data_IF_875313809482
#
_entry.id   IF_875313809482
#
_cell.length_a   1.000
_cell.length_b   1.000
_cell.length_c   1.000
_cell.angle_alpha   90.00
_cell.angle_beta   90.00
_cell.angle_gamma   90.00
#
_symmetry.space_group_name_H-M   'P 1'
#
loop_
_entity.id
_entity.type
_entity.pdbx_description
1 polymer ?
#
# COMPACT_ATOMS: atom_id res chain seq x y z
N UNK A 1 -3.34 17.17 7.66
CA UNK A 1 -3.14 15.99 7.97
C UNK A 1 -2.57 14.62 6.69
N UNK A 2 -2.21 13.51 7.29
CA UNK A 2 -1.06 12.94 6.81
C UNK A 2 -2.06 11.64 6.47
N UNK A 3 -2.60 11.48 5.28
CA UNK A 3 -3.67 10.59 4.96
C UNK A 3 -3.09 9.03 4.72
N UNK A 4 -3.87 7.80 5.08
CA UNK A 4 -3.06 6.86 5.11
C UNK A 4 -2.61 6.11 3.70
N UNK A 5 -3.26 6.65 2.79
CA UNK A 5 -2.83 6.72 1.26
C UNK A 5 -1.43 7.06 1.11
N UNK A 6 -1.06 8.50 1.71
CA UNK A 6 0.51 8.48 1.64
C UNK A 6 1.40 7.77 2.17
N UNK A 7 1.32 7.17 3.28
CA UNK A 7 1.84 5.67 3.96
C UNK A 7 2.31 4.87 2.66
N UNK A 8 1.13 4.76 2.24
CA UNK A 8 0.80 3.58 1.18
C UNK A 8 2.02 3.99 0.16
N UNK A 9 1.81 5.11 0.09
CA UNK A 9 3.24 5.55 -1.25
C UNK A 9 4.29 5.70 -1.10
N UNK A 10 4.24 5.92 0.59
CA UNK A 10 5.99 6.01 0.63
C UNK A 10 6.36 4.67 1.15
N UNK A 11 5.32 3.85 1.25
CA UNK A 11 5.71 2.09 1.40
C UNK A 11 6.01 1.70 0.08
N UNK A 12 5.06 1.98 -1.17
CA UNK A 12 5.52 1.43 -2.06
C UNK A 12 6.57 1.93 -2.82
N UNK A 13 7.06 3.47 -2.56
CA UNK A 13 8.18 4.07 -3.20
C UNK A 13 9.90 3.54 -1.99
N UNK A 14 9.48 3.40 -1.34
CA UNK A 14 10.49 2.82 -0.79
C UNK A 14 10.62 0.80 -1.04
N UNK A 15 9.64 0.44 -0.95
CA UNK A 15 9.87 -1.44 -1.43
C UNK A 15 9.92 -1.48 -2.67
N UNK A 16 10.63 -2.28 -3.24
CA UNK A 16 10.90 -2.54 -4.72
C UNK A 16 9.32 -3.87 -4.82
N UNK A 17 8.56 -4.20 -4.01
CA UNK A 17 7.86 -5.31 -4.51
C UNK A 17 6.35 -5.04 -3.64
N UNK A 18 5.17 -5.18 -3.77
CA UNK A 18 3.93 -5.20 -3.28
C UNK A 18 4.14 -5.75 -1.98
N UNK A 19 4.46 -7.56 -2.07
CA UNK A 19 4.47 -8.17 -0.76
C UNK A 19 5.26 -7.60 0.68
N UNK A 20 6.19 -6.62 -0.34
CA UNK A 20 7.34 -6.33 1.27
C UNK A 20 6.77 -5.42 1.32
N UNK A 21 5.83 -4.37 0.94
CA UNK A 21 5.08 -3.00 1.24
C UNK A 21 4.19 -3.24 2.10
N UNK A 22 3.44 -4.86 1.60
CA UNK A 22 2.59 -5.07 2.35
C UNK A 22 2.61 -5.64 4.13
N UNK A 23 4.24 -6.41 3.96
CA UNK A 23 5.00 -7.29 5.24
C UNK A 23 4.74 -5.76 6.20
N UNK A 24 5.48 -4.91 5.56
CA UNK A 24 5.91 -3.72 6.63
C UNK A 24 4.76 -2.65 7.07
N UNK A 25 4.04 -2.79 5.78
CA UNK A 25 2.49 -2.36 6.46
C UNK A 25 1.86 -3.10 7.48
N UNK A 26 1.69 -4.49 7.77
CA UNK A 26 1.37 -5.16 8.52
C UNK A 26 1.83 -5.27 10.10
N UNK A 27 3.25 -4.96 9.82
CA UNK A 27 3.69 -4.58 11.10
C UNK A 27 3.69 -3.01 11.65
N UNK A 28 3.62 -2.37 10.91
CA UNK A 28 3.10 -1.00 11.15
C UNK A 28 1.80 -0.82 11.94
N UNK A 29 0.58 -1.38 11.46
CA UNK A 29 -0.69 -1.46 11.53
C UNK A 29 -0.61 -2.35 13.08
N UNK A 30 0.04 -3.09 13.33
CA UNK A 30 0.26 -3.94 14.38
C UNK A 30 0.79 -3.28 15.92
N UNK A 31 2.34 -2.67 15.35
CA UNK A 31 3.10 -1.38 16.14
C UNK A 31 1.86 -0.05 16.54
N UNK A 32 1.07 0.06 15.97
CA UNK A 32 0.56 1.25 15.72
C UNK A 32 -0.73 1.00 15.41
N UNK A 33 -1.49 0.96 17.22
CA UNK A 33 -3.09 1.26 16.78
C UNK A 33 -4.05 2.06 16.10
N UNK A 34 -3.79 3.61 16.52
CA UNK A 34 -4.23 4.59 15.81
C UNK A 34 -4.10 4.54 14.11
N UNK A 35 -3.02 3.64 13.98
CA UNK A 35 -2.68 3.60 12.48
C UNK A 35 -3.60 2.32 11.87
N UNK A 36 -3.53 1.53 12.50
CA UNK A 36 -4.56 0.69 12.26
C UNK A 36 -6.36 0.90 12.06
N UNK A 37 -6.75 1.87 13.35
CA UNK A 37 -8.21 2.44 12.98
C UNK A 37 -7.86 3.20 11.73
N UNK A 38 -7.19 4.14 12.04
CA UNK A 38 -7.54 5.15 10.36
C UNK A 38 -7.39 3.77 9.01
N UNK A 39 -6.25 2.96 8.97
CA UNK A 39 -6.75 1.93 8.22
C UNK A 39 -8.28 1.25 7.91
N UNK A 40 -8.77 0.99 8.75
CA UNK A 40 -10.03 0.43 9.25
C UNK A 40 -11.09 1.71 8.76
N UNK A 41 -11.25 2.72 8.76
CA UNK A 41 -11.85 3.74 8.46
C UNK A 41 -11.76 4.21 6.96
N UNK A 42 -10.57 4.09 6.47
CA UNK A 42 -10.39 3.94 5.28
C UNK A 42 -10.80 2.87 3.91
N UNK A 43 -10.51 2.03 4.51
CA UNK A 43 -11.29 0.85 3.81
C UNK A 43 -12.93 0.96 4.04
N UNK A 44 -13.37 1.54 5.08
CA UNK A 44 -14.55 1.58 4.93
C UNK A 44 -15.39 2.68 3.99
N UNK A 45 -14.66 3.80 3.88
CA UNK A 45 -14.78 4.84 3.19
C UNK A 45 -14.76 4.44 1.86
N UNK A 46 -13.74 3.78 1.48
CA UNK A 46 -13.82 3.07 0.08
C UNK A 46 -14.14 1.91 -0.68
N UNK A 47 -14.97 1.31 0.81
CA UNK A 47 -15.51 0.21 0.34
C UNK A 47 -14.73 -1.44 -0.04
N UNK A 48 -13.57 -0.96 0.56
CA UNK A 48 -12.50 -1.96 0.52
C UNK A 48 -12.28 -3.06 2.00
N UNK A 49 -11.80 -3.99 2.09
CA UNK A 49 -11.63 -4.85 3.22
C UNK A 49 -10.18 -4.74 3.53
N UNK A 50 -10.42 -4.68 5.45
CA UNK A 50 -9.32 -4.56 5.65
C UNK A 50 -7.55 -5.87 4.79
N UNK A 51 -8.20 -6.61 4.26
CA UNK A 51 -7.50 -8.16 4.37
C UNK A 51 -6.68 -7.27 2.96
N UNK A 52 -7.82 -6.70 2.19
CA UNK A 52 -7.21 -6.45 0.26
C UNK A 52 -6.97 -4.92 -0.17
N UNK A 53 -7.44 -4.34 1.19
CA UNK A 53 -7.11 -2.64 0.71
C UNK A 53 -6.12 -1.98 0.43
N UNK A 54 -5.26 -2.52 0.97
CA UNK A 54 -3.95 -2.33 0.82
C UNK A 54 -3.58 -3.03 -0.84
N UNK A 55 -3.46 -4.12 -1.15
CA UNK A 55 -3.55 -4.59 -2.28
C UNK A 55 -4.06 -3.82 -3.04
N UNK A 56 -5.49 -3.51 -2.96
CA UNK A 56 -6.55 -3.42 -4.07
C UNK A 56 -6.10 -1.22 -4.16
N UNK A 57 -5.80 -0.79 -2.92
CA UNK A 57 -4.96 0.41 -3.29
C UNK A 57 -3.18 0.37 -4.41
N UNK A 58 -2.69 -0.85 -4.02
CA UNK A 58 -1.24 -0.88 -4.68
C UNK A 58 -1.61 -0.99 -6.12
N UNK A 59 -2.70 -2.25 -6.46
CA UNK A 59 -3.32 -2.35 -8.01
C UNK A 59 -3.97 -0.82 -8.43
N UNK A 60 -4.82 -0.78 -8.42
CA UNK A 60 -5.36 0.66 -8.69
C UNK A 60 -4.20 1.74 -8.74
N UNK A 61 -3.14 1.93 -7.87
CA UNK A 61 -2.01 3.17 -7.69
C UNK A 61 -1.05 2.38 -8.92
N UNK A 62 -0.54 1.07 -8.85
CA UNK A 62 0.18 0.52 -10.23
C UNK A 62 -0.20 0.67 -11.64
N UNK A 63 -1.69 0.21 -12.03
CA UNK A 63 -2.69 0.31 -13.16
C UNK A 63 -2.57 1.74 -13.40
N UNK A 64 -2.40 3.18 -12.51
CA UNK A 64 -2.58 4.26 -12.47
C UNK A 64 -0.93 4.64 -12.83
N UNK A 65 0.15 3.75 -12.57
CA UNK A 65 1.48 4.45 -12.73
C UNK A 65 2.23 3.34 -13.82
N UNK A 66 1.65 2.75 -15.07
CA UNK A 66 1.98 1.45 -15.25
C UNK A 66 2.90 1.76 -16.00
N UNK A 67 3.10 3.38 -16.54
CA UNK A 67 4.36 3.71 -17.66
C UNK A 67 5.84 3.67 -17.19
N UNK A 68 5.82 3.45 -15.48
CA UNK A 68 6.90 3.83 -14.87
C UNK A 68 7.35 2.79 -14.09
N UNK A 69 6.29 1.53 -13.39
CA UNK A 69 6.81 0.43 -12.83
C UNK A 69 6.85 -0.41 -13.46
N UNK A 70 7.02 -0.77 -14.78
CA UNK A 70 7.43 -1.73 -15.88
C UNK A 70 8.91 -1.53 -16.28
N UNK A 71 9.55 -0.24 -15.56
CA UNK A 71 11.03 -0.94 -15.95
C UNK A 71 11.71 -1.41 -14.31
N UNK A 72 10.84 -1.29 -13.19
CA UNK A 72 11.48 -2.28 -12.27
C UNK A 72 11.52 -3.98 -11.86
N UNK A 73 11.07 -4.28 -13.14
CA UNK A 73 10.62 -5.75 -13.06
C UNK A 73 11.80 -6.55 -14.50
N UNK A 74 12.65 -5.67 -14.78
CA UNK A 74 13.60 -5.76 -15.58
C UNK A 74 14.99 -5.71 -14.75
N UNK A 75 15.24 -6.76 -13.99
CA UNK A 75 16.35 -7.22 -13.42
C UNK A 75 16.13 -8.61 -13.18
N UNK A 76 15.91 -9.58 -14.17
CA UNK A 76 16.68 -11.26 -13.98
C UNK A 76 17.26 -10.73 -15.32
N UNK A 77 18.07 -10.46 -15.86
CA UNK A 77 19.19 -11.48 -16.53
C UNK A 77 20.47 -12.24 -15.94
#
# INVERSE_FOLDING_TARGET
>A
MKDITDLFQELLHNNRSVDIAEAEFKKLIHEDAELHEQYRDWCDAVGSSEKMGFLDYCDEYLESQDSIYDTLNDYDE
#
